data_IF_746753482401
#
_entry.id   IF_746753482401
#
_cell.length_a   1.000
_cell.length_b   1.000
_cell.length_c   1.000
_cell.angle_alpha   90.00
_cell.angle_beta   90.00
_cell.angle_gamma   90.00
#
_symmetry.space_group_name_H-M   'P 1'
#
loop_
_entity.id
_entity.type
_entity.pdbx_description
1 polymer ?
#
# COMPACT_ATOMS: atom_id res chain seq x y z
N UNK A 1 4.60 -27.83 -30.56
CA UNK A 1 4.89 -26.70 -29.77
C UNK A 1 5.89 -26.00 -30.11
N UNK A 2 5.92 -25.21 -31.24
CA UNK A 2 6.98 -25.51 -32.17
C UNK A 2 7.06 -23.57 -33.45
N UNK A 3 6.53 -23.04 -32.83
CA UNK A 3 6.89 -21.39 -33.34
C UNK A 3 6.37 -20.22 -32.43
N UNK A 4 5.04 -20.34 -32.21
CA UNK A 4 3.81 -19.11 -32.13
C UNK A 4 4.51 -19.34 -29.76
N UNK A 5 4.95 -20.31 -29.34
CA UNK A 5 5.74 -20.21 -28.25
C UNK A 5 7.13 -19.30 -28.08
N UNK A 6 7.83 -20.13 -29.22
CA UNK A 6 8.87 -18.93 -29.19
C UNK A 6 8.79 -17.62 -28.92
N UNK A 7 8.16 -17.32 -30.43
CA UNK A 7 7.67 -15.70 -30.66
C UNK A 7 7.24 -15.23 -29.41
N UNK A 8 6.20 -15.97 -28.52
CA UNK A 8 5.69 -14.98 -27.57
C UNK A 8 6.72 -14.75 -26.31
N UNK A 9 7.89 -15.93 -26.26
CA UNK A 9 8.47 -15.64 -25.23
C UNK A 9 9.54 -14.41 -25.58
N UNK A 10 10.11 -14.60 -26.33
CA UNK A 10 10.71 -13.04 -26.89
C UNK A 10 10.36 -11.84 -26.53
N UNK A 11 8.90 -11.79 -27.90
CA UNK A 11 8.11 -10.49 -27.13
C UNK A 11 8.05 -10.14 -25.52
N UNK A 12 7.71 -11.11 -24.73
CA UNK A 12 7.41 -10.98 -23.18
C UNK A 12 8.79 -10.69 -22.75
N UNK A 13 9.64 -10.86 -23.18
CA UNK A 13 11.20 -10.43 -22.74
C UNK A 13 10.94 -9.13 -23.31
N UNK A 14 11.35 -8.74 -24.24
CA UNK A 14 11.53 -7.29 -24.52
C UNK A 14 10.05 -6.14 -24.32
N UNK A 15 9.24 -6.81 -23.68
CA UNK A 15 8.18 -5.67 -22.82
C UNK A 15 8.59 -5.41 -21.78
N UNK A 16 9.19 -6.62 -20.95
CA UNK A 16 10.21 -6.74 -19.80
C UNK A 16 11.18 -5.45 -19.46
N UNK A 17 12.16 -5.61 -21.02
CA UNK A 17 13.19 -4.82 -20.66
C UNK A 17 12.75 -3.62 -21.34
N UNK A 18 12.01 -3.52 -22.20
CA UNK A 18 11.89 -1.94 -22.18
C UNK A 18 11.45 -1.26 -20.93
N UNK A 19 10.09 -1.78 -20.32
CA UNK A 19 9.82 -1.20 -18.79
C UNK A 19 11.21 -0.53 -18.13
N UNK A 20 11.65 -2.03 -17.93
CA UNK A 20 12.71 -1.96 -16.85
C UNK A 20 13.97 -1.04 -17.22
N UNK A 21 14.06 -0.51 -18.03
CA UNK A 21 15.24 0.33 -19.17
C UNK A 21 14.33 1.72 -18.71
N UNK A 22 13.02 2.13 -19.21
CA UNK A 22 12.26 2.92 -18.87
C UNK A 22 12.66 3.58 -17.67
N UNK A 23 12.26 2.57 -16.60
CA UNK A 23 12.12 3.05 -15.26
C UNK A 23 13.57 3.36 -14.91
N UNK A 24 14.71 2.22 -15.21
CA UNK A 24 15.98 2.91 -14.72
C UNK A 24 16.47 4.14 -14.82
N UNK A 25 16.35 4.14 -16.36
CA UNK A 25 16.87 5.43 -17.14
C UNK A 25 16.00 6.86 -16.67
N UNK A 26 15.02 6.61 -16.51
CA UNK A 26 14.06 7.41 -15.76
C UNK A 26 13.24 8.38 -17.31
N UNK A 27 13.62 7.28 -18.31
CA UNK A 27 13.22 7.58 -19.76
C UNK A 27 11.64 7.76 -19.81
N UNK A 28 11.13 8.91 -20.33
CA UNK A 28 9.06 8.50 -20.20
C UNK A 28 9.04 8.34 -22.06
N UNK A 29 10.06 8.56 -22.35
CA UNK A 29 9.28 8.25 -24.07
C UNK A 29 9.19 6.58 -24.29
N UNK A 30 10.21 5.68 -23.41
CA UNK A 30 10.26 4.64 -23.11
C UNK A 30 9.07 3.98 -22.59
N UNK A 31 9.31 5.15 -21.22
CA UNK A 31 7.71 4.32 -21.00
C UNK A 31 6.69 4.62 -21.51
N UNK A 32 6.33 5.82 -22.27
CA UNK A 32 4.79 5.58 -23.13
C UNK A 32 5.12 4.83 -24.42
N UNK A 33 6.45 4.56 -24.57
CA UNK A 33 5.99 3.42 -25.86
C UNK A 33 5.64 1.69 -25.26
N UNK A 34 6.14 1.59 -23.88
CA UNK A 34 5.67 0.32 -23.54
C UNK A 34 4.27 0.57 -23.13
N UNK A 35 3.67 1.60 -22.98
CA UNK A 35 2.33 1.74 -21.95
C UNK A 35 1.68 1.89 -23.46
N UNK A 36 1.39 2.12 -24.45
CA UNK A 36 1.09 2.14 -25.99
C UNK A 36 1.62 0.62 -26.75
N UNK A 37 1.85 -0.13 -25.99
CA UNK A 37 2.08 -1.64 -27.29
C UNK A 37 1.02 -2.53 -26.73
N UNK A 38 0.49 -2.96 -27.41
CA UNK A 38 -0.72 -3.23 -27.44
C UNK A 38 -0.50 -5.36 -27.66
N UNK A 39 0.77 -5.80 -28.01
CA UNK A 39 0.87 -6.85 -27.96
C UNK A 39 0.60 -7.89 -26.45
N UNK A 40 0.49 -6.69 -25.59
CA UNK A 40 0.19 -7.14 -23.73
C UNK A 40 -0.64 -8.32 -24.17
N UNK A 41 -1.63 -7.83 -25.22
CA UNK A 41 -3.16 -8.74 -24.78
C UNK A 41 -2.94 -9.97 -25.56
N UNK A 42 -2.01 -10.27 -26.80
CA UNK A 42 -1.71 -11.76 -26.91
C UNK A 42 -1.48 -12.42 -25.72
N UNK A 43 -0.82 -12.57 -24.40
CA UNK A 43 -0.65 -13.03 -23.63
C UNK A 43 -1.82 -13.70 -22.79
N UNK A 44 -3.39 -13.15 -22.60
CA UNK A 44 -4.17 -13.49 -22.15
C UNK A 44 -4.39 -15.33 -22.22
N UNK A 45 -3.85 -15.50 -22.44
CA UNK A 45 -3.73 -17.37 -22.67
C UNK A 45 -2.87 -17.87 -21.81
N UNK A 46 -1.94 -16.99 -21.88
CA UNK A 46 -0.57 -17.22 -20.90
C UNK A 46 -0.90 -16.28 -19.29
N UNK A 47 -1.74 -16.81 -18.68
CA UNK A 47 -2.07 -16.53 -17.42
C UNK A 47 -0.90 -14.96 -16.52
N UNK A 48 0.21 -15.88 -16.44
CA UNK A 48 1.25 -15.76 -15.38
C UNK A 48 1.90 -14.70 -16.23
N UNK A 49 2.29 -14.38 -17.14
CA UNK A 49 3.11 -13.18 -18.01
C UNK A 49 2.39 -12.16 -18.43
N UNK A 50 0.85 -12.58 -18.34
CA UNK A 50 -0.60 -11.39 -18.46
C UNK A 50 -0.56 -10.55 -17.33
N UNK A 51 -0.81 -11.40 -16.02
CA UNK A 51 -0.64 -10.91 -14.52
C UNK A 51 0.46 -9.81 -14.57
N UNK A 52 1.67 -10.44 -15.07
CA UNK A 52 3.13 -9.62 -14.78
C UNK A 52 2.89 -8.21 -15.59
N UNK A 53 2.67 -8.64 -16.84
CA UNK A 53 2.94 -7.14 -17.63
C UNK A 53 1.77 -6.29 -17.26
N UNK A 54 0.45 -6.70 -17.26
CA UNK A 54 -0.40 -5.85 -16.55
C UNK A 54 0.02 -5.09 -15.12
N UNK A 55 0.86 -5.94 -14.26
CA UNK A 55 0.74 -5.10 -13.37
C UNK A 55 2.03 -4.04 -13.72
N UNK A 56 2.83 -4.26 -14.18
CA UNK A 56 4.11 -3.57 -15.47
C UNK A 56 3.58 -2.62 -15.84
N UNK A 57 2.34 -2.41 -16.34
CA UNK A 57 1.68 -1.36 -17.05
C UNK A 57 1.12 -0.68 -16.09
N UNK A 58 0.50 -1.03 -14.80
CA UNK A 58 0.10 -0.52 -13.86
C UNK A 58 1.17 0.69 -12.90
N UNK A 59 2.09 0.02 -12.92
CA UNK A 59 3.92 0.62 -12.01
C UNK A 59 3.64 1.67 -13.25
N UNK A 60 3.91 1.72 -14.66
CA UNK A 60 4.29 2.56 -15.30
C UNK A 60 3.41 3.73 -15.15
N UNK A 61 1.75 3.55 -15.28
CA UNK A 61 0.83 4.39 -15.33
C UNK A 61 1.11 5.66 -13.57
N UNK A 62 1.44 4.60 -12.92
CA UNK A 62 1.57 5.21 -11.40
C UNK A 62 2.83 6.20 -11.52
N UNK A 63 3.69 6.10 -12.14
CA UNK A 63 5.20 6.99 -12.36
C UNK A 63 4.97 8.20 -13.15
N UNK A 64 3.21 8.59 -13.73
CA UNK A 64 3.03 9.62 -14.19
C UNK A 64 1.58 9.72 -13.79
N UNK A 65 1.44 9.50 -12.31
CA UNK A 65 0.91 9.79 -11.75
C UNK A 65 -0.94 9.60 -12.04
N UNK A 66 -1.21 8.74 -13.03
CA UNK A 66 -2.45 7.78 -13.61
C UNK A 66 -2.87 7.20 -12.94
N UNK A 67 -3.30 7.05 -11.48
CA UNK A 67 -3.80 6.34 -10.76
C UNK A 67 -5.29 5.43 -11.30
N UNK A 68 -5.87 6.09 -12.13
CA UNK A 68 -7.56 5.56 -12.45
C UNK A 68 -6.64 4.57 -13.73
N UNK A 69 -5.53 5.19 -14.34
CA UNK A 69 -4.93 3.87 -15.54
C UNK A 69 -4.33 2.87 -14.90
N UNK A 70 -3.72 3.12 -13.91
CA UNK A 70 -3.34 2.14 -13.16
C UNK A 70 -4.08 0.72 -12.28
N UNK A 71 -5.03 1.44 -11.53
CA UNK A 71 -6.03 1.05 -11.17
C UNK A 71 -6.98 0.26 -12.65
N UNK A 72 -7.05 0.42 -13.70
CA UNK A 72 -7.96 -0.21 -15.00
C UNK A 72 -7.04 -1.51 -15.05
N UNK A 73 -5.70 -1.21 -15.01
CA UNK A 73 -4.70 -2.57 -15.49
C UNK A 73 -4.95 -3.60 -14.47
N UNK A 74 -5.46 -3.17 -13.61
CA UNK A 74 -5.21 -4.16 -12.53
C UNK A 74 -6.33 -4.88 -12.20
N UNK A 75 -7.28 -3.75 -12.42
CA UNK A 75 -8.84 -4.69 -13.12
C UNK A 75 -9.36 -5.45 -13.93
N UNK A 76 -8.57 -5.19 -15.21
CA UNK A 76 -8.33 -6.26 -16.64
C UNK A 76 -7.69 -7.48 -16.02
N UNK A 77 -6.82 -7.27 -14.79
CA UNK A 77 -5.66 -8.69 -14.39
C UNK A 77 -6.97 -9.79 -13.43
N UNK A 78 -7.68 -9.10 -12.94
CA UNK A 78 -8.51 -9.39 -11.45
C UNK A 78 -9.08 -11.42 -12.28
N UNK A 79 -9.76 -10.97 -13.89
CA UNK A 79 -10.43 -12.22 -13.73
C UNK A 79 -9.17 -13.53 -14.40
N UNK A 80 -8.17 -12.87 -14.61
CA UNK A 80 -7.21 -14.28 -15.15
C UNK A 80 -6.26 -14.42 -13.71
N UNK A 81 -6.14 -13.88 -12.66
CA UNK A 81 -5.28 -14.12 -11.60
C UNK A 81 -6.22 -15.72 -10.72
N UNK A 82 -5.50 -16.92 -10.06
CA UNK A 82 -5.75 -17.61 -9.62
C UNK A 82 -6.34 -17.25 -8.63
N UNK A 83 -7.27 -18.04 -7.64
CA UNK A 83 -8.05 -17.56 -6.14
C UNK A 83 -6.97 -17.33 -5.03
N UNK A 84 -5.93 -17.61 -5.14
CA UNK A 84 -5.10 -17.10 -3.82
C UNK A 84 -4.55 -15.98 -4.17
N UNK A 85 -4.23 -15.28 -5.84
CA UNK A 85 -3.86 -14.24 -5.85
C UNK A 85 -4.46 -13.07 -6.63
N UNK A 86 -6.05 -13.35 -5.86
CA UNK A 86 -6.70 -12.49 -6.43
C UNK A 86 -6.90 -11.22 -5.87
N UNK A 87 -6.79 -11.52 -4.64
CA UNK A 87 -6.58 -10.36 -3.46
C UNK A 87 -6.12 -9.42 -3.52
N UNK A 88 -4.45 -9.97 -3.81
CA UNK A 88 -3.44 -8.87 -4.52
C UNK A 88 -4.20 -8.19 -5.35
N UNK A 89 -4.42 -8.15 -6.66
CA UNK A 89 -5.01 -7.85 -7.78
C UNK A 89 -5.81 -6.86 -6.76
N UNK A 90 -7.03 -7.43 -6.63
CA UNK A 90 -8.15 -6.02 -6.06
C UNK A 90 -7.37 -5.09 -5.22
N UNK A 91 -6.59 -5.78 -4.19
CA UNK A 91 -5.99 -4.78 -2.97
C UNK A 91 -5.15 -3.60 -4.23
N UNK A 92 -4.17 -4.04 -4.48
CA UNK A 92 -3.24 -3.05 -5.76
C UNK A 92 -4.34 -2.40 -6.69
N UNK A 93 -5.35 -2.92 -7.45
CA UNK A 93 -6.62 -1.68 -7.64
C UNK A 93 -6.94 -0.73 -6.77
N UNK A 94 -7.44 -1.46 -5.32
CA UNK A 94 -8.28 -0.56 -4.47
C UNK A 94 -6.88 0.83 -3.86
N UNK A 95 -5.46 0.09 -4.20
CA UNK A 95 -4.95 0.98 -3.55
C UNK A 95 -4.74 2.15 -4.36
N UNK A 96 -4.73 1.92 -5.96
CA UNK A 96 -4.61 2.80 -7.20
C UNK A 96 -5.65 4.02 -6.96
N UNK A 97 -7.06 3.56 -6.74
CA UNK A 97 -8.23 4.29 -6.43
C UNK A 97 -8.09 5.29 -5.34
N UNK A 98 -7.34 4.51 -4.18
CA UNK A 98 -7.53 5.39 -3.03
C UNK A 98 -6.27 6.74 -3.28
N UNK A 99 -4.88 6.60 -3.98
CA UNK A 99 -4.44 6.84 -4.23
C UNK A 99 -4.76 8.48 -5.12
N UNK A 100 -5.55 7.71 -6.29
CA UNK A 100 -6.46 8.95 -6.86
C UNK A 100 -7.12 9.74 -6.19
N UNK A 101 -8.16 9.52 -5.26
CA UNK A 101 -8.95 10.23 -4.36
C UNK A 101 -7.81 10.98 -3.50
N UNK A 102 -6.80 10.87 -2.99
CA UNK A 102 -5.86 11.39 -2.17
C UNK A 102 -5.17 12.48 -3.15
N UNK A 103 -4.70 12.33 -4.32
CA UNK A 103 -3.90 13.25 -5.00
C UNK A 103 -4.82 14.35 -5.75
N UNK A 104 -6.10 13.54 -6.20
CA UNK A 104 -6.78 14.31 -7.37
C UNK A 104 -8.28 15.19 -6.77
N UNK A 105 -8.36 16.08 -6.20
CA UNK A 105 -10.09 17.06 -6.36
C UNK A 105 -10.81 16.66 -7.39
N UNK A 106 -12.30 15.96 -7.12
CA UNK A 106 -12.39 15.49 -8.63
C UNK A 106 -13.66 15.50 -8.38
N UNK A 107 -14.68 15.96 -8.74
CA UNK A 107 -15.91 16.32 -9.05
C UNK A 107 -16.88 14.68 -8.72
N UNK A 108 -16.12 13.50 -8.95
CA UNK A 108 -16.69 12.00 -9.75
C UNK A 108 -15.97 11.30 -8.53
N UNK A 109 -15.28 12.55 -6.66
CA UNK A 109 -14.76 11.73 -6.17
C UNK A 109 -16.04 10.52 -5.38
N UNK A 110 -17.14 10.38 -5.03
CA UNK A 110 -18.71 9.93 -4.77
C UNK A 110 -18.47 8.23 -5.21
N UNK A 111 -18.27 8.65 -6.88
CA UNK A 111 -18.51 7.14 -7.49
C UNK A 111 -17.03 6.39 -7.35
N UNK A 112 -15.49 7.26 -7.49
CA UNK A 112 -14.11 6.48 -6.83
C UNK A 112 -14.38 5.99 -6.06
N UNK A 113 -15.03 6.54 -4.28
CA UNK A 113 -15.11 6.48 -3.33
C UNK A 113 -15.81 4.69 -3.00
N UNK A 114 -16.95 4.55 -3.74
CA UNK A 114 -18.11 3.64 -3.68
C UNK A 114 -16.95 2.43 -4.40
N UNK A 115 -16.34 2.46 -5.40
CA UNK A 115 -15.56 2.39 -6.37
C UNK A 115 -14.20 1.35 -5.45
N UNK A 116 -13.88 2.08 -4.86
CA UNK A 116 -12.35 1.82 -4.30
C UNK A 116 -13.24 1.01 -2.73
N UNK A 117 -14.16 1.64 -2.21
CA UNK A 117 -13.99 0.47 -0.65
C UNK A 117 -15.20 -1.01 -1.39
N UNK A 118 -16.12 -1.03 -2.57
CA UNK A 118 -16.45 -2.18 -3.53
C UNK A 118 -14.71 -3.31 -3.82
N UNK A 119 -14.08 -2.52 -3.99
CA UNK A 119 -12.79 -3.35 -4.34
C UNK A 119 -12.06 -3.56 -3.19
N UNK A 120 -11.89 -3.16 -2.50
CA UNK A 120 -11.36 -3.39 -1.35
C UNK A 120 -12.21 -4.72 0.12
N UNK A 121 -13.40 -4.15 -0.12
CA UNK A 121 -14.54 -5.48 0.31
C UNK A 121 -14.11 -6.60 -0.34
N UNK A 122 -14.30 -6.62 -1.47
CA UNK A 122 -13.61 -7.75 -2.93
C UNK A 122 -12.18 -8.40 -1.70
N UNK A 123 -11.55 -7.61 -2.05
CA UNK A 123 -9.71 -8.09 -1.51
C UNK A 123 -10.00 -8.95 -0.34
N UNK A 124 -10.80 -8.22 0.83
CA UNK A 124 -11.16 -8.96 1.93
C UNK A 124 -11.63 -10.33 1.74
N UNK A 125 -12.67 -9.97 1.12
CA UNK A 125 -13.90 -11.73 0.80
C UNK A 125 -12.95 -12.52 -0.11
N UNK A 126 -11.86 -12.45 -0.67
CA UNK A 126 -11.08 -13.25 -1.17
C UNK A 126 -9.61 -13.41 -1.04
N UNK A 127 -9.48 -13.11 0.52
CA UNK A 127 -8.40 -13.32 1.12
C UNK A 127 -7.85 -14.84 1.29
N UNK A 128 -7.17 -15.90 1.00
CA UNK A 128 -7.18 -17.06 0.90
C UNK A 128 -6.56 -17.90 2.67
N UNK A 129 -7.68 -18.76 2.70
CA UNK A 129 -7.33 -19.28 4.64
C UNK A 129 -5.48 -19.73 3.95
N UNK A 130 -4.80 -19.33 5.60
CA UNK A 130 -3.57 -19.79 5.76
C UNK A 130 -3.03 -19.04 6.40
N UNK A 131 -1.82 -19.26 7.21
CA UNK A 131 -0.79 -18.68 8.33
C UNK A 131 -0.86 -17.39 7.72
N UNK A 132 -0.95 -16.46 6.96
CA UNK A 132 -0.60 -14.94 6.47
C UNK A 132 -2.03 -14.06 6.61
N UNK A 133 -3.01 -15.22 6.83
CA UNK A 133 -4.56 -14.28 6.48
C UNK A 133 -4.64 -13.27 7.28
N UNK A 134 -3.96 -13.35 8.68
CA UNK A 134 -4.63 -12.31 9.58
C UNK A 134 -3.52 -10.95 9.11
N UNK A 135 -2.45 -11.14 8.72
CA UNK A 135 -1.41 -9.84 7.97
C UNK A 135 -2.45 -9.16 6.99
N UNK A 136 -2.80 -10.16 6.14
CA UNK A 136 -3.51 -9.77 4.85
C UNK A 136 -4.61 -8.99 4.88
N UNK A 137 -5.71 -9.56 5.87
CA UNK A 137 -6.49 -9.16 6.22
C UNK A 137 -6.60 -7.54 7.15
N UNK A 138 -5.47 -7.42 8.24
CA UNK A 138 -5.09 -6.37 8.45
C UNK A 138 -4.75 -5.04 7.75
N UNK A 139 -4.31 -5.39 6.49
CA UNK A 139 -3.61 -4.79 5.23
C UNK A 139 -4.72 -4.18 4.74
N UNK A 140 -5.34 -4.95 4.02
CA UNK A 140 -6.78 -4.39 3.69
C UNK A 140 -7.92 -3.80 4.44
N UNK A 141 -7.92 -3.93 5.59
CA UNK A 141 -8.32 -3.08 6.59
C UNK A 141 -7.85 -1.71 7.17
N UNK A 142 -6.54 -1.81 7.03
CA UNK A 142 -5.38 -0.97 7.03
C UNK A 142 -6.28 0.71 6.00
N UNK A 143 -6.45 -0.11 4.69
CA UNK A 143 -6.95 0.87 3.36
C UNK A 143 -7.53 1.39 3.76
N UNK A 144 -9.05 0.12 3.97
CA UNK A 144 -10.11 0.75 4.08
C UNK A 144 -10.65 1.76 5.12
N UNK A 145 -9.95 1.84 6.49
CA UNK A 145 -9.82 2.60 7.28
C UNK A 145 -9.14 3.86 6.94
N UNK A 146 -8.22 4.29 6.50
CA UNK A 146 -7.69 5.14 5.46
C UNK A 146 -8.75 5.67 4.53
N UNK A 147 -9.04 4.88 3.48
CA UNK A 147 -10.38 5.35 2.92
C UNK A 147 -11.26 6.22 3.64
N UNK A 148 -11.68 5.69 4.59
CA UNK A 148 -12.62 6.33 5.66
C UNK A 148 -12.80 7.23 6.35
N UNK A 149 -11.15 7.63 6.20
CA UNK A 149 -10.83 9.15 6.86
C UNK A 149 -10.56 10.15 6.20
N UNK A 150 -10.48 9.56 4.58
CA UNK A 150 -10.46 10.65 3.54
C UNK A 150 -11.86 10.68 3.37
N UNK A 151 -12.50 10.33 3.69
CA UNK A 151 -14.42 10.49 3.78
C UNK A 151 -14.97 11.23 4.32
N UNK A 152 -14.20 11.64 5.92
CA UNK A 152 -13.93 12.42 7.24
C UNK A 152 -14.94 11.21 8.30
N UNK A 153 -14.77 10.00 7.59
CA UNK A 153 -15.25 8.65 8.63
C UNK A 153 -14.66 8.25 9.89
N UNK A 154 -13.35 8.94 10.38
CA UNK A 154 -12.46 9.03 10.75
C UNK A 154 -12.57 7.50 11.63
N UNK A 155 -13.90 7.60 12.58
CA UNK A 155 -14.37 6.76 13.60
C UNK A 155 -14.54 5.48 13.16
N UNK A 156 -15.30 5.99 12.29
CA UNK A 156 -15.76 4.13 11.41
C UNK A 156 -14.35 3.54 10.86
N UNK A 157 -13.60 4.10 10.29
CA UNK A 157 -12.05 3.67 10.51
C UNK A 157 -11.67 3.11 11.64
N UNK A 158 -11.59 4.04 12.83
CA UNK A 158 -11.33 3.10 13.73
C UNK A 158 -11.68 2.24 14.44
N UNK A 159 -12.80 2.32 14.20
CA UNK A 159 -13.79 0.77 14.61
C UNK A 159 -13.44 -0.18 13.98
N UNK A 160 -13.25 -0.29 12.38
CA UNK A 160 -13.40 -1.56 12.19
C UNK A 160 -11.70 -1.50 12.19
N UNK A 161 -10.93 -1.01 12.44
CA UNK A 161 -8.99 -1.36 12.96
C UNK A 161 -9.37 -2.19 14.43
N UNK A 162 -9.92 -1.55 15.27
CA UNK A 162 -10.30 -2.34 16.78
C UNK A 162 -11.07 -3.62 16.64
N UNK A 163 -11.59 -3.63 15.09
CA UNK A 163 -12.20 -5.41 15.35
C UNK A 163 -10.71 -6.68 14.70
N UNK A 164 -10.07 -5.77 14.36
CA UNK A 164 -8.48 -6.91 13.47
C UNK A 164 -8.05 -7.31 15.20
N UNK A 165 -7.04 -8.38 14.62
CA UNK A 165 -6.32 -9.09 15.72
C UNK A 165 -5.44 -8.87 15.32
N UNK A 166 -4.82 -7.78 16.09
CA UNK A 166 -2.71 -7.23 15.76
C UNK A 166 -1.95 -8.54 16.47
N UNK A 167 -1.40 -9.77 15.82
CA UNK A 167 0.11 -10.56 16.31
C UNK A 167 1.12 -9.76 15.69
N UNK A 168 2.35 -9.69 16.48
CA UNK A 168 3.44 -9.69 15.95
C UNK A 168 3.81 -10.48 14.70
N UNK A 169 4.83 -9.88 13.79
CA UNK A 169 4.58 -10.83 12.80
C UNK A 169 6.14 -11.81 13.02
N UNK A 170 6.27 -13.02 12.67
CA UNK A 170 6.80 -13.64 13.35
C UNK A 170 8.68 -13.46 12.52
N UNK A 171 9.63 -13.73 13.17
CA UNK A 171 10.89 -13.37 13.07
C UNK A 171 11.37 -13.97 11.84
N UNK A 172 11.25 -14.83 11.63
CA UNK A 172 11.46 -16.02 10.31
C UNK A 172 10.73 -15.13 8.97
N UNK A 173 9.34 -14.44 8.90
CA UNK A 173 8.51 -13.96 8.05
C UNK A 173 8.90 -12.48 7.76
N UNK A 174 9.80 -12.06 8.88
CA UNK A 174 9.99 -10.27 9.35
C UNK A 174 11.59 -10.69 8.50
N UNK A 175 12.31 -11.31 9.17
CA UNK A 175 13.41 -11.68 8.14
C UNK A 175 13.74 -11.84 6.81
N UNK A 176 12.82 -12.51 6.36
CA UNK A 176 12.97 -12.87 4.76
C UNK A 176 12.18 -11.65 3.79
N UNK A 177 12.64 -10.81 2.88
CA UNK A 177 12.35 -10.07 2.16
C UNK A 177 11.29 -10.21 1.13
N UNK A 178 11.38 -11.01 0.66
CA UNK A 178 9.58 -11.75 -0.22
C UNK A 178 8.61 -12.50 0.76
N UNK A 179 8.38 -12.30 2.00
CA UNK A 179 7.36 -12.40 2.76
C UNK A 179 6.51 -11.24 3.20
N UNK A 180 5.35 -11.00 2.98
CA UNK A 180 4.47 -10.16 3.75
C UNK A 180 5.06 -8.71 3.30
N UNK A 181 5.64 -8.56 1.97
CA UNK A 181 5.71 -7.29 1.39
C UNK A 181 4.95 -6.20 1.65
N UNK A 182 3.68 -7.20 0.68
CA UNK A 182 1.99 -6.48 0.75
C UNK A 182 1.63 -5.31 2.51
N UNK A 183 2.17 -6.00 3.20
CA UNK A 183 1.87 -6.19 4.63
C UNK A 183 2.78 -4.82 4.87
N UNK A 184 4.17 -4.63 4.60
CA UNK A 184 4.75 -3.62 5.30
C UNK A 184 4.49 -2.50 4.21
N UNK A 185 4.29 -2.78 2.63
CA UNK A 185 4.24 -1.45 1.79
C UNK A 185 2.74 -0.72 2.41
N UNK A 186 2.03 -1.38 2.81
CA UNK A 186 0.74 0.01 3.46
C UNK A 186 0.41 -0.32 4.91
N UNK A 187 1.41 -0.92 5.85
CA UNK A 187 1.14 -0.66 6.82
C UNK A 187 0.85 0.72 7.84
N UNK A 188 1.75 1.38 7.23
CA UNK A 188 2.14 2.97 7.64
C UNK A 188 0.67 3.59 7.72
N UNK A 189 -0.11 3.19 6.29
CA UNK A 189 -1.55 4.27 6.09
C UNK A 189 -2.46 3.39 6.92
N UNK A 190 -2.46 2.50 7.44
CA UNK A 190 -3.46 1.59 8.57
C UNK A 190 -2.74 2.87 10.11
N UNK A 191 -1.76 2.66 10.31
CA UNK A 191 -1.41 3.74 11.62
C UNK A 191 -1.50 5.14 11.85
N UNK A 192 -1.60 5.47 10.41
CA UNK A 192 -2.20 6.86 9.89
C UNK A 192 -3.67 7.11 10.50
N UNK A 193 -4.33 6.22 10.35
CA UNK A 193 -5.72 6.43 11.16
C UNK A 193 -5.83 6.59 12.78
N UNK A 194 -4.52 5.32 12.97
CA UNK A 194 -4.80 5.49 14.59
C UNK A 194 -4.16 7.26 15.21
N UNK A 195 -2.79 7.52 14.59
CA UNK A 195 -2.50 8.68 14.31
C UNK A 195 -3.37 10.41 14.57
N UNK A 196 -4.52 9.78 13.39
CA UNK A 196 -5.30 10.77 12.91
C UNK A 196 -6.55 10.95 14.11
N UNK A 197 -6.84 9.92 14.65
CA UNK A 197 -7.53 9.62 15.54
C UNK A 197 -6.96 10.07 17.24
N UNK A 198 -5.81 10.55 17.38
CA UNK A 198 -4.93 10.48 18.54
C UNK A 198 -5.43 8.96 19.39
N UNK A 199 -5.31 7.73 18.64
CA UNK A 199 -5.83 6.62 19.28
C UNK A 199 -4.88 5.81 19.96
N UNK A 200 -4.29 6.00 21.05
CA UNK A 200 -2.98 5.39 21.95
C UNK A 200 -3.30 4.02 21.92
N UNK A 201 -4.05 3.21 22.20
CA UNK A 201 -4.56 1.93 22.48
C UNK A 201 -3.97 1.37 21.13
N UNK A 202 -5.00 1.54 19.79
CA UNK A 202 -4.63 1.17 18.79
C UNK A 202 -3.54 1.32 18.20
N UNK A 203 -2.54 2.50 18.46
CA UNK A 203 -1.66 2.65 17.63
C UNK A 203 -0.37 1.52 18.67
N UNK A 204 -0.67 1.50 19.60
CA UNK A 204 0.61 0.71 20.41
C UNK A 204 0.17 -0.70 20.10
N UNK A 205 -1.13 -1.00 19.85
CA UNK A 205 -1.63 -2.41 19.08
C UNK A 205 -0.69 -2.91 17.72
N UNK A 206 -0.74 -1.60 16.66
CA UNK A 206 -0.31 -1.88 15.97
C UNK A 206 1.40 -2.04 15.13
N UNK A 207 1.76 -1.23 16.59
CA UNK A 207 3.20 -1.16 16.76
C UNK A 207 3.89 -2.48 17.08
N UNK A 208 3.09 -3.42 17.94
CA UNK A 208 3.16 -4.63 18.44
C UNK A 208 3.13 -5.73 16.84
N UNK A 209 2.71 -5.39 15.52
CA UNK A 209 2.68 -6.13 14.43
C UNK A 209 4.43 -5.90 14.16
N UNK A 210 4.75 -4.91 13.61
CA UNK A 210 6.15 -4.52 13.24
C UNK A 210 7.33 -4.78 14.55
N UNK A 211 6.97 -4.48 15.31
CA UNK A 211 8.00 -4.49 16.12
C UNK A 211 8.74 -5.68 16.12
N UNK A 212 10.35 -5.76 16.60
CA UNK A 212 11.27 -7.13 16.10
C UNK A 212 11.27 -7.68 17.61
N UNK A 213 11.42 -6.49 18.22
CA UNK A 213 11.94 -6.86 20.13
C UNK A 213 10.67 -6.27 21.28
N UNK A 214 10.54 -7.05 21.66
CA UNK A 214 9.42 -6.78 22.63
C UNK A 214 10.26 -6.33 23.66
N UNK A 215 10.73 -5.36 24.15
CA UNK A 215 11.46 -4.69 25.05
C UNK A 215 12.39 -3.18 24.19
N UNK A 216 11.75 -3.49 22.89
CA UNK A 216 11.82 -2.07 22.20
C UNK A 216 9.94 -1.15 22.70
N UNK A 217 9.23 -2.08 22.69
CA UNK A 217 7.16 -1.74 23.38
C UNK A 217 7.49 -1.88 24.63
N UNK A 218 7.79 -2.67 25.45
CA UNK A 218 7.88 -2.52 27.11
C UNK A 218 8.60 -1.66 27.58
N UNK A 219 10.28 -1.03 27.16
CA UNK A 219 10.65 0.25 27.89
C UNK A 219 9.98 1.37 28.27
N UNK A 220 10.43 1.97 29.46
CA UNK A 220 9.72 3.13 29.51
C UNK A 220 9.93 4.48 29.07
N UNK A 221 9.47 4.45 27.82
CA UNK A 221 9.39 5.20 26.72
C UNK A 221 8.12 5.77 26.45
N UNK A 222 8.00 6.66 25.87
CA UNK A 222 6.58 8.10 25.63
C UNK A 222 6.36 7.41 24.16
N UNK A 223 5.25 7.61 24.00
CA UNK A 223 4.65 6.97 22.93
C UNK A 223 5.66 7.32 21.42
N UNK A 224 5.86 8.54 21.08
CA UNK A 224 6.58 9.23 20.06
C UNK A 224 7.57 8.14 20.02
N UNK A 225 8.80 8.32 21.21
CA UNK A 225 9.83 7.67 21.24
C UNK A 225 9.73 5.65 20.56
N UNK A 226 8.55 5.32 21.32
CA UNK A 226 8.29 4.10 20.69
C UNK A 226 7.80 3.81 19.32
N UNK A 227 7.10 4.72 18.90
CA UNK A 227 6.61 4.65 17.30
C UNK A 227 7.69 5.11 16.53
N UNK A 228 8.84 6.27 16.56
CA UNK A 228 9.57 6.27 16.04
C UNK A 228 11.12 5.25 15.65
N UNK A 229 11.15 4.37 17.20
CA UNK A 229 12.68 3.76 16.98
C UNK A 229 12.12 2.23 15.90
N UNK A 230 10.07 2.00 16.55
CA UNK A 230 9.90 0.94 15.74
C UNK A 230 9.48 1.12 14.64
N UNK A 231 9.55 2.30 14.13
CA UNK A 231 9.48 2.71 12.01
C UNK A 231 11.03 2.56 12.07
N UNK A 232 12.16 3.15 12.34
CA UNK A 232 13.36 3.31 11.80
C UNK A 232 13.76 1.57 11.98
N UNK A 233 13.40 0.86 13.05
CA UNK A 233 13.93 -0.76 12.87
C UNK A 233 13.17 -1.19 11.83
N UNK A 234 12.33 -1.34 11.16
CA UNK A 234 11.02 -1.54 10.18
C UNK A 234 11.67 -0.54 8.75
N UNK A 235 12.22 0.61 9.15
CA UNK A 235 12.67 1.16 8.18
C UNK A 235 13.88 0.18 7.13
N UNK A 236 14.96 -0.05 8.40
CA UNK A 236 16.11 -0.79 8.10
C UNK A 236 16.41 -1.97 7.59
N UNK A 237 15.09 -2.63 8.43
CA UNK A 237 14.95 -4.49 7.99
C UNK A 237 13.93 -4.22 6.40
N UNK A 238 12.68 -3.50 6.42
CA UNK A 238 11.73 -3.98 5.55
C UNK A 238 11.96 -2.41 4.37
N UNK A 239 12.58 -2.28 3.44
CA UNK A 239 12.35 -1.23 2.43
C UNK A 239 11.17 -0.99 2.02
N UNK A 240 10.22 -1.99 1.52
CA UNK A 240 8.96 -2.07 1.46
C UNK A 240 7.58 -0.86 2.21
N UNK A 241 8.53 -0.68 3.60
CA UNK A 241 8.04 -0.24 4.84
C UNK A 241 8.25 1.49 4.59
N UNK A 242 9.82 1.93 4.27
CA UNK A 242 10.07 2.52 4.16
C UNK A 242 9.50 3.60 2.87
N UNK A 243 9.70 2.67 1.71
CA UNK A 243 8.77 2.90 0.45
C UNK A 243 7.66 3.65 1.00
N UNK A 244 6.69 2.65 0.91
CA UNK A 244 5.15 2.57 1.92
C UNK A 244 5.10 4.48 2.36
N UNK A 245 5.86 4.63 3.85
CA UNK A 245 5.96 5.80 4.41
C UNK A 245 6.26 6.87 3.10
N UNK A 246 7.35 6.82 2.20
CA UNK A 246 7.87 7.83 1.69
C UNK A 246 7.27 8.66 0.34
N UNK A 247 6.01 7.46 0.07
CA UNK A 247 4.63 7.88 -0.64
C UNK A 247 4.12 8.60 0.32
N UNK A 248 3.54 8.23 0.75
CA UNK A 248 2.60 9.18 2.01
C UNK A 248 3.58 10.36 2.05
N UNK A 249 4.49 10.51 2.99
CA UNK A 249 5.19 11.72 3.11
C UNK A 249 5.24 12.83 2.02
N UNK A 250 5.73 12.57 0.98
CA UNK A 250 5.65 12.76 -0.38
C UNK A 250 4.64 14.01 -0.67
N UNK A 251 3.43 12.80 -0.36
CA UNK A 251 2.20 13.67 -1.10
C UNK A 251 1.42 14.64 0.45
N UNK A 252 1.83 14.52 1.57
CA UNK A 252 1.46 14.98 2.80
C UNK A 252 0.30 16.20 2.22
N UNK A 253 1.05 17.26 1.73
CA UNK A 253 0.36 18.46 1.35
C UNK A 253 -1.12 17.91 1.21
N UNK A 254 -2.00 16.84 0.43
CA UNK A 254 -3.28 16.49 0.24
C UNK A 254 -3.75 16.07 1.06
N UNK A 255 -3.06 15.72 2.51
CA UNK A 255 -3.65 15.32 3.71
C UNK A 255 -5.08 16.13 4.03
N UNK A 256 -4.81 17.74 4.11
CA UNK A 256 -5.58 18.42 4.36
C UNK A 256 -6.97 18.46 3.17
N UNK A 257 -8.09 18.87 3.82
CA UNK A 257 -8.17 18.50 5.76
C UNK A 257 -8.93 17.49 6.08
N UNK A 258 -8.94 16.25 5.33
CA UNK A 258 -9.10 14.87 5.69
C UNK A 258 -8.25 14.51 6.52
N UNK A 259 -7.02 14.48 7.04
CA UNK A 259 -5.89 14.05 7.79
C UNK A 259 -4.90 15.57 8.64
N UNK A 260 -5.77 16.11 9.07
CA UNK A 260 -5.00 16.97 9.84
C UNK A 260 -3.58 16.63 10.72
N UNK A 261 -4.30 15.73 11.82
CA UNK A 261 -3.51 15.51 12.65
C UNK A 261 -2.30 14.32 12.68
N UNK A 262 -2.48 13.86 11.25
CA UNK A 262 -1.49 13.20 10.51
C UNK A 262 -0.76 13.97 9.53
N UNK A 263 -0.97 15.11 8.99
CA UNK A 263 -0.62 15.94 8.42
C UNK A 263 0.48 16.72 9.39
N UNK A 264 0.46 17.05 10.43
CA UNK A 264 1.00 17.90 11.78
C UNK A 264 2.23 16.73 12.54
N UNK A 265 1.72 15.39 12.21
CA UNK A 265 2.62 14.73 12.60
C UNK A 265 4.14 14.60 11.16
N UNK A 266 3.57 14.88 10.44
CA UNK A 266 4.89 14.16 9.20
C UNK A 266 5.77 15.39 8.85
N UNK A 267 4.84 16.60 8.98
CA UNK A 267 5.37 18.07 9.05
C UNK A 267 6.50 18.01 9.66
N UNK A 268 5.85 17.65 10.89
CA UNK A 268 7.37 17.61 12.02
C UNK A 268 8.12 17.07 12.26
N UNK A 269 7.98 15.61 11.43
CA UNK A 269 9.01 14.62 11.25
C UNK A 269 10.02 15.37 10.08
N UNK A 270 9.21 15.51 8.88
CA UNK A 270 10.07 16.62 8.37
C UNK A 270 11.08 17.46 8.66
N UNK A 271 10.58 18.00 9.71
CA UNK A 271 11.21 19.42 10.38
C UNK A 271 12.50 18.78 10.91
N UNK A 272 12.14 17.47 11.59
CA UNK A 272 13.29 16.91 13.02
C UNK A 272 13.06 17.63 14.16
N UNK A 273 11.34 18.02 14.55
CA UNK A 273 11.17 18.75 15.13
C UNK A 273 10.50 17.51 16.22
N UNK A 274 11.51 16.84 17.41
CA UNK A 274 11.21 15.88 18.14
C UNK A 274 10.53 16.34 19.44
N UNK A 275 10.61 17.45 19.83
CA UNK A 275 10.11 18.08 20.82
C UNK A 275 8.60 18.36 20.70
N UNK A 276 8.40 19.08 19.60
CA UNK A 276 6.72 18.89 18.91
C UNK A 276 6.12 18.16 18.68
N UNK A 277 6.78 16.58 18.48
CA UNK A 277 6.35 15.54 18.68
C UNK A 277 5.93 14.80 19.79
N UNK A 278 6.90 14.89 20.58
CA UNK A 278 6.73 14.78 22.33
C UNK A 278 5.68 15.34 23.17
N UNK A 279 5.39 16.19 22.46
CA UNK A 279 3.89 17.16 23.20
C UNK A 279 2.62 16.66 22.49
N UNK A 280 2.80 16.54 20.98
CA UNK A 280 1.88 16.10 20.45
C UNK A 280 1.35 14.77 20.77
N UNK A 281 1.93 14.16 20.55
CA UNK A 281 1.33 12.49 21.50
C UNK A 281 1.70 12.42 22.58
N UNK A 282 1.46 13.89 23.48
CA UNK A 282 0.66 13.19 25.23
C UNK A 282 -0.77 13.44 25.20
N UNK A 283 -0.57 14.08 24.17
CA UNK A 283 -2.10 14.06 24.32
C UNK A 283 -3.32 12.92 23.43
N UNK A 284 -2.66 12.24 23.46
CA UNK A 284 -3.22 10.41 22.75
C UNK A 284 -3.95 9.68 23.76
N UNK A 285 -5.00 9.27 23.19
CA UNK A 285 -5.97 8.56 24.85
C UNK A 285 -6.14 7.24 24.55
#
# INVERSE_FOLDING_TARGET
>A
MEKQDIESGDVYKELCEKFEQGKSKRNAEVLRSFLNDDRIIDFRGQHAEYLHLRSLRAEAFTLFGHYLKASREYQLAVPYASQARKWKFLLQQGSMLLWHLFTTPSAEASDVFLKCEKTLDKAMENIPAGKDKIFQQITVAGLNAFLKGLNQQTSEGVSLLKKMNFLPVPIPQYNDKNELVILFRYFFMGMAVAIEAKDRQLLLQMLKVISIDDQTLYGEKNLFRLLWETMNQAFDMRPEFAEGFNQLFNQRNHLSPAYPNLRYFLDNVGAGMHTALDLFFSEFK
#
